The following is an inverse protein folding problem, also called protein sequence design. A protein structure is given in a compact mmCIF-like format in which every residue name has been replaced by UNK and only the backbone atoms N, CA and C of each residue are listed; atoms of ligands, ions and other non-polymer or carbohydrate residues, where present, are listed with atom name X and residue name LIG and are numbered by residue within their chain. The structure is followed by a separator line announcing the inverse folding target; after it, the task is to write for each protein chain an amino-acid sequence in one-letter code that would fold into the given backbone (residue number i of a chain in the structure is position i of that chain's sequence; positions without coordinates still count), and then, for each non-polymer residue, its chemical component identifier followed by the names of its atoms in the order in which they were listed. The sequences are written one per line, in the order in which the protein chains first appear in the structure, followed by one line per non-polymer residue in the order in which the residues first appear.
data_IF_872453216440
#
_entry.id   IF_872453216440
#
_cell.length_a   1.000
_cell.length_b   1.000
_cell.length_c   1.000
_cell.angle_alpha   90.00
_cell.angle_beta   90.00
_cell.angle_gamma   90.00
#
_symmetry.space_group_name_H-M   'P 1'
#
loop_
_entity.id
_entity.type
_entity.pdbx_description
1 polymer ?
#
# COMPACT_ATOMS: atom_id res chain seq x y z
N UNK A 1 24.43 -12.57 16.84
CA UNK A 1 25.25 -12.64 15.60
C UNK A 1 24.74 -13.36 14.50
N UNK A 2 24.76 -14.93 14.79
CA UNK A 2 24.75 -16.13 13.82
C UNK A 2 23.44 -15.79 12.82
N UNK A 3 21.87 -15.31 13.88
CA UNK A 3 20.88 -15.86 12.87
C UNK A 3 20.21 -14.72 11.55
N UNK A 4 21.65 -13.22 11.61
CA UNK A 4 21.39 -12.56 10.94
C UNK A 4 21.95 -12.94 9.44
N UNK A 5 23.04 -13.93 9.76
CA UNK A 5 24.01 -14.15 7.88
C UNK A 5 23.17 -14.99 7.26
N UNK A 6 22.79 -16.11 7.78
CA UNK A 6 22.09 -17.04 6.79
C UNK A 6 21.24 -16.66 5.95
N UNK A 7 20.60 -15.62 6.37
CA UNK A 7 19.29 -15.11 5.81
C UNK A 7 19.76 -14.09 4.51
N UNK A 8 20.73 -13.24 5.11
CA UNK A 8 20.98 -12.20 4.22
C UNK A 8 20.99 -12.48 2.74
N UNK A 9 20.49 -11.20 1.67
CA UNK A 9 21.34 -11.62 0.55
C UNK A 9 22.33 -11.46 0.20
N UNK A 10 23.20 -12.18 -0.43
CA UNK A 10 24.45 -11.76 -0.89
C UNK A 10 24.77 -10.33 -1.92
N UNK A 11 26.01 -9.84 -1.27
CA UNK A 11 26.20 -8.19 -1.94
C UNK A 11 26.34 -8.37 -4.06
N UNK A 12 26.62 -9.53 -3.91
CA UNK A 12 27.29 -9.74 -5.63
C UNK A 12 25.88 -10.59 -6.31
N UNK A 13 24.55 -10.71 -5.55
CA UNK A 13 23.38 -11.12 -5.86
C UNK A 13 22.63 -9.84 -6.75
N UNK A 14 22.11 -10.40 -8.15
CA UNK A 14 21.42 -9.35 -8.69
C UNK A 14 19.87 -9.25 -7.43
N UNK A 15 19.36 -8.08 -7.33
CA UNK A 15 18.28 -7.90 -6.75
C UNK A 15 17.43 -6.98 -7.75
N UNK A 16 15.75 -6.91 -7.33
CA UNK A 16 15.27 -6.12 -7.76
C UNK A 16 14.86 -4.85 -6.94
N UNK A 17 15.33 -3.82 -6.63
CA UNK A 17 15.29 -2.89 -5.95
C UNK A 17 14.10 -1.66 -5.94
N UNK A 18 13.39 -1.34 -5.25
CA UNK A 18 12.39 -0.14 -5.00
C UNK A 18 12.86 1.16 -4.11
N UNK A 19 13.39 2.12 -4.69
CA UNK A 19 13.10 3.44 -3.91
C UNK A 19 11.72 4.08 -3.76
N UNK A 20 11.59 4.74 -3.09
CA UNK A 20 10.30 4.96 -2.22
C UNK A 20 10.56 5.93 -0.82
N UNK A 21 10.39 7.28 -1.06
CA UNK A 21 10.64 7.94 0.40
C UNK A 21 11.96 7.55 1.17
N UNK A 22 11.66 6.99 2.25
CA UNK A 22 13.03 6.65 3.10
C UNK A 22 13.96 5.57 3.01
N UNK A 23 12.57 4.33 2.17
CA UNK A 23 13.02 3.53 2.11
C UNK A 23 13.58 2.61 0.95
N UNK A 24 14.12 2.09 1.07
CA UNK A 24 14.81 1.06 -0.51
C UNK A 24 14.23 -0.07 0.05
N UNK A 25 13.58 -0.93 -0.69
CA UNK A 25 13.14 -2.79 -0.59
C UNK A 25 14.01 -3.19 -1.81
N UNK A 26 14.49 -4.02 -1.29
CA UNK A 26 15.24 -5.16 -1.98
C UNK A 26 14.51 -6.51 -2.17
N UNK A 27 14.52 -6.76 -3.19
CA UNK A 27 14.49 -8.42 -3.29
C UNK A 27 14.67 -9.30 -4.60
N UNK A 28 15.34 -10.39 -4.12
CA UNK A 28 15.73 -11.88 -5.21
C UNK A 28 14.59 -11.81 -5.99
N UNK A 29 13.68 -11.90 -5.76
CA UNK A 29 12.12 -11.66 -7.07
C UNK A 29 12.55 -10.85 -8.05
N UNK A 30 13.49 -10.86 -8.98
CA UNK A 30 13.30 -9.73 -10.03
C UNK A 30 12.16 -9.36 -11.04
N UNK A 31 11.25 -10.37 -11.25
CA UNK A 31 10.15 -9.87 -12.06
C UNK A 31 10.37 -9.94 -13.60
N UNK A 32 10.11 -10.93 -13.66
CA UNK A 32 10.12 -11.49 -15.34
C UNK A 32 8.82 -10.49 -15.90
N UNK A 33 9.15 -10.71 -17.19
CA UNK A 33 8.11 -10.13 -18.12
C UNK A 33 6.65 -11.10 -18.27
N UNK A 34 5.51 -11.30 -18.00
CA UNK A 34 4.60 -12.20 -17.30
C UNK A 34 4.30 -12.89 -19.32
N UNK A 35 4.66 -14.25 -19.06
CA UNK A 35 4.12 -15.10 -20.61
C UNK A 35 3.27 -14.59 -21.07
N UNK A 36 2.17 -15.02 -20.38
CA UNK A 36 0.50 -14.63 -20.40
C UNK A 36 0.47 -13.07 -20.57
N UNK A 37 -0.50 -11.99 -21.27
CA UNK A 37 -0.68 -10.56 -21.44
C UNK A 37 -2.19 -10.64 -21.71
N UNK A 38 -3.36 -10.34 -20.87
CA UNK A 38 -4.01 -10.00 -21.24
C UNK A 38 -4.86 -9.76 -22.44
N UNK A 39 -5.99 -10.37 -23.09
CA UNK A 39 -6.42 -9.26 -24.21
C UNK A 39 -7.87 -8.77 -24.10
N UNK A 40 -8.90 -9.03 -23.44
CA UNK A 40 -9.77 -8.80 -22.88
C UNK A 40 -10.23 -9.12 -21.82
N UNK A 41 -11.30 -9.54 -21.50
CA UNK A 41 -11.66 -9.57 -19.50
C UNK A 41 -12.08 -11.29 -19.85
N UNK A 42 -12.09 -11.68 -20.50
CA UNK A 42 -12.39 -13.45 -20.57
C UNK A 42 -10.78 -14.32 -21.30
N UNK A 43 -10.00 -13.00 -21.60
CA UNK A 43 -9.11 -14.21 -22.44
C UNK A 43 -7.66 -13.71 -22.25
N UNK A 44 -6.15 -14.45 -22.74
CA UNK A 44 -5.19 -14.24 -22.23
C UNK A 44 -4.46 -14.76 -23.17
N UNK A 45 -3.48 -13.97 -23.68
CA UNK A 45 -2.28 -14.67 -25.12
C UNK A 45 -0.81 -14.94 -24.31
N UNK A 46 -0.71 -16.12 -24.77
CA UNK A 46 0.95 -16.54 -24.68
C UNK A 46 1.65 -15.77 -25.69
N UNK A 47 2.56 -14.62 -25.21
CA UNK A 47 3.39 -13.89 -26.35
C UNK A 47 4.85 -14.72 -26.77
N UNK A 48 4.69 -16.00 -26.16
CA UNK A 48 6.12 -16.86 -26.65
C UNK A 48 5.24 -18.22 -27.50
N UNK A 49 4.21 -18.04 -27.13
CA UNK A 49 3.34 -19.09 -27.97
C UNK A 49 2.20 -18.97 -29.16
N UNK A 50 1.53 -17.57 -28.91
CA UNK A 50 0.84 -17.40 -29.36
C UNK A 50 -0.83 -17.87 -29.44
N UNK A 51 -0.72 -18.77 -28.59
CA UNK A 51 -2.13 -19.21 -27.67
C UNK A 51 -2.93 -18.32 -27.11
N UNK A 52 -4.14 -18.63 -27.23
CA UNK A 52 -4.94 -17.89 -26.71
C UNK A 52 -5.65 -18.52 -25.56
N UNK A 53 -5.65 -18.57 -23.83
CA UNK A 53 -6.07 -19.31 -23.13
C UNK A 53 -7.52 -18.51 -22.69
N UNK A 54 -8.59 -19.01 -21.48
CA UNK A 54 -9.60 -18.32 -21.36
C UNK A 54 -9.02 -18.13 -20.21
N UNK A 55 -9.44 -17.01 -19.47
CA UNK A 55 -9.40 -17.10 -18.11
C UNK A 55 -10.39 -17.66 -17.30
N UNK A 56 -9.87 -17.72 -15.96
CA UNK A 56 -10.64 -18.41 -15.15
C UNK A 56 -10.93 -17.76 -14.39
N UNK A 57 -12.23 -17.20 -13.69
CA UNK A 57 -12.88 -16.26 -13.38
C UNK A 57 -13.50 -16.44 -11.78
N UNK A 58 -12.43 -16.15 -11.14
CA UNK A 58 -12.74 -16.21 -9.70
C UNK A 58 -14.26 -16.00 -9.29
N UNK A 59 -15.06 -16.39 -8.75
CA UNK A 59 -16.73 -16.09 -8.16
C UNK A 59 -16.76 -15.97 -6.98
N UNK A 60 -15.66 -16.02 -6.14
CA UNK A 60 -15.99 -15.85 -4.55
C UNK A 60 -14.38 -15.78 -4.17
N UNK A 61 -14.08 -14.65 -3.36
CA UNK A 61 -12.85 -14.13 -2.48
C UNK A 61 -12.64 -14.80 -1.15
N UNK A 62 -13.54 -15.62 -0.69
CA UNK A 62 -13.20 -16.75 0.36
C UNK A 62 -12.17 -17.60 0.83
N UNK A 63 -11.87 -18.00 -0.74
CA UNK A 63 -10.30 -18.43 -0.25
C UNK A 63 -9.03 -17.77 -0.42
N UNK A 64 -8.28 -18.23 0.44
CA UNK A 64 -6.90 -17.39 0.44
C UNK A 64 -6.10 -17.69 -0.85
N UNK A 65 -6.20 -18.38 -1.24
CA UNK A 65 -5.54 -18.75 -2.46
C UNK A 65 -6.02 -17.83 -3.66
N UNK A 66 -6.52 -16.83 -3.49
CA UNK A 66 -7.37 -15.94 -4.36
C UNK A 66 -6.62 -13.98 -3.73
N UNK A 67 -6.12 -14.28 -2.77
CA UNK A 67 -5.93 -12.79 -2.26
C UNK A 67 -3.79 -12.53 -2.86
N UNK A 68 -3.76 -13.27 -3.78
CA UNK A 68 -2.38 -13.10 -4.32
C UNK A 68 -2.33 -12.09 -5.27
N UNK A 69 -3.18 -11.62 -6.06
CA UNK A 69 -3.33 -10.49 -6.67
C UNK A 69 -3.86 -9.35 -5.77
N UNK A 70 -4.61 -9.67 -4.56
CA UNK A 70 -4.65 -8.34 -3.54
C UNK A 70 -3.70 -7.95 -2.96
N UNK A 71 -2.46 -8.68 -1.98
CA UNK A 71 -1.34 -8.79 -1.36
C UNK A 71 -0.62 -7.87 -3.07
N UNK A 72 -0.64 -8.29 -4.28
CA UNK A 72 -0.06 -7.65 -4.95
C UNK A 72 -0.11 -6.31 -5.02
N UNK A 73 -1.76 -5.78 -4.87
CA UNK A 73 -2.09 -4.37 -5.04
C UNK A 73 -1.72 -3.94 -3.59
N UNK A 74 -1.74 -4.09 -2.34
CA UNK A 74 -1.92 -3.64 -1.65
C UNK A 74 -0.40 -3.72 -1.31
N UNK A 75 0.85 -4.31 -1.95
CA UNK A 75 2.37 -4.33 -2.20
C UNK A 75 2.41 -2.92 -2.87
N UNK A 76 2.18 -2.72 -3.96
CA UNK A 76 2.29 -1.46 -4.86
C UNK A 76 2.00 -0.26 -4.48
N UNK A 77 0.72 -0.11 -3.26
CA UNK A 77 -0.14 0.82 -3.11
C UNK A 77 1.05 1.43 -1.96
N UNK A 78 1.27 0.07 -0.81
CA UNK A 78 2.27 0.55 0.06
C UNK A 78 3.58 1.19 -0.40
N UNK A 79 4.12 1.02 -1.61
CA UNK A 79 5.14 1.84 -2.20
C UNK A 79 4.88 2.92 -2.36
N UNK A 80 4.07 3.08 -3.54
CA UNK A 80 2.89 4.57 -3.92
C UNK A 80 2.89 5.31 -2.59
N UNK A 81 1.55 5.12 -1.52
CA UNK A 81 2.20 5.67 -0.10
C UNK A 81 3.29 6.58 0.05
N UNK A 82 4.01 5.41 0.40
CA UNK A 82 5.69 5.60 1.14
C UNK A 82 6.45 6.60 -0.34
N UNK A 83 6.29 6.72 -1.24
CA UNK A 83 7.27 7.69 -2.23
C UNK A 83 6.30 8.75 -2.04
N UNK A 84 5.25 9.48 -1.49
CA UNK A 84 4.36 10.35 -1.98
C UNK A 84 3.73 10.72 -0.83
N UNK A 85 3.87 10.32 0.77
CA UNK A 85 3.10 10.79 1.83
C UNK A 85 4.54 10.43 3.26
N UNK A 86 5.05 11.59 3.59
CA UNK A 86 5.91 11.07 4.44
C UNK A 86 5.28 12.03 6.11
N UNK A 87 4.38 12.58 5.73
CA UNK A 87 4.02 13.29 7.13
C UNK A 87 4.24 14.80 6.63
N UNK A 88 3.77 15.92 7.42
CA UNK A 88 4.18 17.19 7.63
C UNK A 88 2.80 18.18 7.94
N UNK A 89 2.89 19.16 7.39
CA UNK A 89 2.05 20.61 7.28
C UNK A 89 1.02 20.74 5.87
N UNK A 90 1.75 19.85 4.74
CA UNK A 90 0.88 20.03 3.63
C UNK A 90 -0.08 18.96 3.42
N UNK A 91 0.29 18.23 4.27
CA UNK A 91 -0.34 16.27 4.07
C UNK A 91 -1.48 16.33 5.59
N UNK A 92 -2.57 15.46 4.67
CA UNK A 92 -3.90 15.18 5.80
C UNK A 92 -4.24 14.06 5.48
N UNK A 93 -4.47 12.98 6.40
CA UNK A 93 -5.14 11.78 6.55
C UNK A 93 -6.88 12.07 6.66
N UNK A 94 -7.34 11.70 5.75
CA UNK A 94 -8.96 12.20 5.33
C UNK A 94 -9.69 10.33 5.58
N UNK A 95 -10.89 10.40 6.53
CA UNK A 95 -11.54 9.19 6.55
C UNK A 95 -12.82 9.43 6.32
N UNK A 96 -13.68 9.34 5.25
CA UNK A 96 -15.00 9.26 4.61
C UNK A 96 -15.81 8.50 5.03
N UNK A 97 -17.05 8.71 5.49
CA UNK A 97 -17.61 7.01 6.21
C UNK A 97 -19.58 8.20 5.58
N UNK A 98 -20.04 6.56 4.99
CA UNK A 98 -21.74 7.15 4.15
C UNK A 98 -22.45 6.87 6.03
N UNK A 99 -23.54 7.77 6.02
CA UNK A 99 -24.60 7.86 6.75
C UNK A 99 -25.40 6.94 6.46
N UNK A 100 -25.88 6.59 5.18
CA UNK A 100 -26.28 4.71 5.03
C UNK A 100 -25.54 4.15 5.29
N UNK A 101 -25.69 2.71 5.53
CA UNK A 101 -24.89 1.87 5.98
C UNK A 101 -26.57 0.11 5.97
N UNK A 102 -25.93 -0.44 5.54
CA UNK A 102 -24.47 -0.78 4.47
C UNK A 102 -24.91 -0.44 3.09
N UNK A 103 -23.57 1.12 2.71
CA UNK A 103 -23.43 1.39 1.55
C UNK A 103 -22.54 0.33 0.63
N UNK A 104 -23.08 0.21 -0.17
CA UNK A 104 -22.06 -0.97 -1.53
C UNK A 104 -22.02 -0.52 -2.89
N UNK A 105 -22.52 0.80 -3.26
CA UNK A 105 -22.17 1.06 -4.72
C UNK A 105 -21.40 1.92 -4.46
N UNK A 106 -20.43 1.13 -5.28
CA UNK A 106 -19.00 1.40 -5.62
C UNK A 106 -19.20 2.78 -6.88
N UNK A 107 -20.33 2.80 -7.41
CA UNK A 107 -20.63 4.08 -8.57
C UNK A 107 -20.27 5.15 -8.29
N UNK A 108 -21.61 5.12 -6.81
CA UNK A 108 -21.71 6.38 -6.02
C UNK A 108 -20.77 6.71 -5.01
N UNK A 109 -20.27 6.08 -4.63
CA UNK A 109 -18.61 6.41 -4.15
C UNK A 109 -17.91 7.39 -5.05
N UNK A 110 -17.56 6.78 -6.42
CA UNK A 110 -16.83 6.96 -7.02
C UNK A 110 -17.22 8.69 -7.35
N UNK A 111 -18.56 8.87 -7.84
CA UNK A 111 -19.05 9.88 -7.99
C UNK A 111 -19.23 11.24 -7.23
N UNK A 112 -19.49 10.52 -5.38
CA UNK A 112 -19.23 11.25 -4.81
C UNK A 112 -18.24 11.83 -4.36
N UNK A 113 -17.29 10.76 -4.59
CA UNK A 113 -15.39 11.40 -4.33
C UNK A 113 -14.90 12.27 -5.41
N UNK A 114 -15.29 12.50 -6.88
CA UNK A 114 -15.58 13.12 -7.24
C UNK A 114 -15.71 14.92 -7.17
N UNK A 115 -16.74 14.65 -6.83
CA UNK A 115 -17.89 16.24 -6.37
C UNK A 115 -16.88 16.41 -5.05
N UNK A 116 -16.28 15.97 -3.96
CA UNK A 116 -15.59 16.11 -2.76
C UNK A 116 -14.15 16.80 -3.32
N UNK A 117 -13.66 15.95 -4.15
CA UNK A 117 -12.45 16.69 -4.80
C UNK A 117 -12.37 18.05 -5.30
N UNK A 118 -13.85 18.49 -6.26
CA UNK A 118 -13.75 19.68 -6.83
C UNK A 118 -14.30 20.45 -5.59
N UNK A 119 -15.16 20.08 -4.57
CA UNK A 119 -15.37 20.98 -3.76
C UNK A 119 -13.79 21.52 -3.09
N UNK A 120 -13.42 20.60 -2.09
CA UNK A 120 -12.04 20.61 -2.14
C UNK A 120 -10.77 21.82 -2.46
N UNK A 121 -10.62 21.65 -3.50
CA UNK A 121 -9.94 22.62 -4.59
C UNK A 121 -10.60 23.90 -4.41
N UNK A 122 -12.03 24.01 -4.32
CA UNK A 122 -12.24 25.55 -4.04
C UNK A 122 -12.41 26.49 -2.71
N UNK A 123 -12.55 25.30 -1.52
CA UNK A 123 -12.16 25.51 -0.34
C UNK A 123 -10.93 26.50 -0.36
N UNK A 124 -9.80 25.44 -0.48
CA UNK A 124 -8.74 25.30 -0.55
C UNK A 124 -7.85 26.58 -1.64
N UNK A 125 -8.54 26.88 -2.61
CA UNK A 125 -7.38 27.70 -3.58
C UNK A 125 -6.71 26.82 -4.19
N UNK A 126 -6.56 25.22 -4.10
CA UNK A 126 -4.69 24.82 -3.79
C UNK A 126 -4.98 23.82 -5.39
N UNK A 127 -4.02 23.46 -5.63
CA UNK A 127 -3.81 22.22 -6.35
C UNK A 127 -3.25 20.94 -5.66
N UNK A 128 -4.40 19.82 -4.90
CA UNK A 128 -4.17 18.97 -4.69
C UNK A 128 -4.19 17.73 -5.01
N UNK A 129 -3.07 17.31 -4.45
CA UNK A 129 -2.54 15.75 -5.34
C UNK A 129 -3.58 15.03 -3.77
N UNK A 130 -3.34 13.75 -4.45
CA UNK A 130 -4.14 12.44 -3.75
C UNK A 130 -4.19 11.10 -4.00
N UNK A 131 -3.91 10.66 -2.87
CA UNK A 131 -4.00 8.59 -3.03
C UNK A 131 -5.68 8.49 -1.98
N UNK A 132 -7.07 8.02 -2.76
CA UNK A 132 -7.81 7.48 -1.96
C UNK A 132 -8.02 5.87 -2.37
N UNK A 133 -7.98 5.67 -1.10
CA UNK A 133 -8.11 3.88 -0.76
C UNK A 133 -9.54 3.54 -0.39
N UNK A 134 -10.25 2.46 -1.13
CA UNK A 134 -11.46 2.07 -0.24
C UNK A 134 -11.56 0.51 0.87
N UNK A 135 -12.09 0.72 2.10
CA UNK A 135 -11.55 -0.25 2.83
C UNK A 135 -13.57 -0.66 2.98
N UNK A 136 -13.53 -2.01 2.83
CA UNK A 136 -15.34 -2.35 3.44
C UNK A 136 -14.82 -2.57 4.73
N UNK A 137 -15.89 -2.37 5.27
CA UNK A 137 -16.26 -1.92 6.65
C UNK A 137 -16.83 -3.95 7.48
N UNK A 138 -16.51 -3.83 8.31
CA UNK A 138 -17.33 -5.57 8.83
C UNK A 138 -19.08 -5.66 8.71
N UNK A 139 -19.56 -4.39 8.11
CA UNK A 139 -20.72 -4.43 8.19
C UNK A 139 -20.94 -4.65 6.79
N UNK A 140 -20.10 -5.06 5.97
CA UNK A 140 -19.96 -4.48 4.45
C UNK A 140 -20.27 -3.07 3.34
N UNK A 141 -20.39 -2.09 4.92
CA UNK A 141 -20.49 -0.93 4.08
C UNK A 141 -19.16 -0.03 3.22
N UNK A 142 -18.88 0.52 2.26
CA UNK A 142 -17.61 1.06 1.66
C UNK A 142 -17.27 2.21 2.37
N UNK A 143 -15.93 1.89 2.74
CA UNK A 143 -15.21 3.35 3.31
C UNK A 143 -14.42 3.79 3.09
N UNK A 144 -13.79 5.32 2.83
CA UNK A 144 -12.88 5.27 1.91
C UNK A 144 -11.81 6.19 3.37
N UNK A 145 -10.70 5.86 2.76
CA UNK A 145 -9.39 6.63 3.32
C UNK A 145 -8.82 7.62 2.55
N UNK A 146 -8.69 8.95 2.49
CA UNK A 146 -8.21 9.82 1.78
C UNK A 146 -6.96 10.55 2.43
N UNK A 147 -5.60 10.31 1.57
CA UNK A 147 -4.42 10.79 1.72
C UNK A 147 -4.59 12.13 0.98
N UNK A 148 -4.36 13.02 1.34
CA UNK A 148 -4.23 13.93 0.70
C UNK A 148 -3.22 15.43 0.97
N UNK A 149 -3.14 15.75 -0.02
CA UNK A 149 -1.63 16.69 -0.35
C UNK A 149 -1.67 18.33 -1.38
N UNK A 150 -1.05 18.82 -1.14
CA UNK A 150 -0.43 20.15 -2.18
C UNK A 150 0.43 19.92 -2.70
N UNK A 151 0.03 20.12 -4.01
CA UNK A 151 1.34 19.68 -5.08
C UNK A 151 2.65 21.07 -4.60
N UNK A 152 2.13 21.90 -4.48
CA UNK A 152 3.47 22.89 -3.94
C UNK A 152 4.22 22.79 -2.23
N UNK A 153 3.64 21.91 -1.90
CA UNK A 153 3.81 21.94 0.14
C UNK A 153 3.71 22.96 0.92
N UNK A 154 2.71 23.52 0.33
CA UNK A 154 2.57 24.67 1.26
C UNK A 154 1.61 23.97 2.62
N UNK A 155 1.28 24.54 3.17
CA UNK A 155 0.44 24.10 4.29
C UNK A 155 -0.88 23.74 3.92
N UNK A 156 -1.61 22.82 4.55
CA UNK A 156 -2.62 22.19 4.29
C UNK A 156 -3.82 22.32 5.09
N UNK A 157 -4.62 23.42 5.54
CA UNK A 157 -5.96 23.00 6.50
C UNK A 157 -6.97 23.11 6.21
N UNK A 158 -7.95 22.38 6.63
CA UNK A 158 -9.43 22.18 6.45
C UNK A 158 -10.01 21.70 7.99
N UNK A 159 -10.81 22.95 7.94
CA UNK A 159 -11.53 22.41 9.33
C UNK A 159 -12.77 21.39 8.86
N UNK A 160 -12.87 20.62 9.94
CA UNK A 160 -13.84 19.27 10.20
C UNK A 160 -15.10 19.47 9.08
N UNK A 161 -15.39 20.84 9.88
CA UNK A 161 -16.91 21.31 9.66
C UNK A 161 -16.80 21.52 7.78
N UNK A 162 -15.93 22.23 7.66
CA UNK A 162 -15.70 22.68 6.25
C UNK A 162 -16.14 21.26 5.53
N UNK A 163 -15.31 19.84 5.59
CA UNK A 163 -14.79 19.40 5.21
C UNK A 163 -16.04 18.23 4.84
N UNK A 164 -16.56 18.02 6.42
CA UNK A 164 -18.46 17.55 6.30
C UNK A 164 -19.06 18.59 5.80
N UNK A 165 -19.24 19.35 5.60
CA UNK A 165 -20.05 20.12 4.46
C UNK A 165 -19.79 20.07 3.04
N UNK A 166 -18.34 20.05 2.59
CA UNK A 166 -18.19 19.49 1.34
C UNK A 166 -18.54 17.74 0.99
N UNK A 167 -18.04 16.86 2.23
CA UNK A 167 -18.21 15.65 1.94
C UNK A 167 -19.62 15.17 1.61
N UNK A 168 -20.79 15.89 2.79
CA UNK A 168 -22.14 15.77 2.71
C UNK A 168 -23.30 14.50 2.71
N UNK A 169 -22.06 13.45 2.72
CA UNK A 169 -22.94 12.13 2.67
C UNK A 169 -22.68 11.14 3.90
N UNK A 170 -22.35 11.98 4.99
CA UNK A 170 -22.05 11.22 6.26
C UNK A 170 -20.95 11.58 7.18
N UNK A 171 -20.36 11.25 7.61
CA UNK A 171 -19.13 11.24 8.65
C UNK A 171 -18.08 11.92 8.01
N UNK A 172 -17.22 12.46 8.64
CA UNK A 172 -15.70 12.40 8.59
C UNK A 172 -14.80 12.87 9.28
N UNK A 173 -13.54 12.11 9.10
CA UNK A 173 -12.34 12.25 10.35
C UNK A 173 -10.91 13.13 9.48
N UNK A 174 -10.58 14.14 9.85
CA UNK A 174 -9.27 14.72 9.73
C UNK A 174 -8.65 14.94 10.83
N UNK A 175 -7.39 14.19 10.25
CA UNK A 175 -6.01 13.64 11.31
C UNK A 175 -4.78 14.39 10.17
N UNK A 176 -3.64 15.62 10.82
CA UNK A 176 -2.73 15.87 10.36
C UNK A 176 -1.57 14.11 10.17
N UNK A 177 -1.45 14.39 9.00
CA UNK A 177 -0.12 13.15 8.85
C UNK A 177 0.75 13.49 9.67
N UNK A 178 1.83 12.49 10.47
CA UNK A 178 2.79 12.92 11.39
C UNK A 178 4.22 12.38 10.50
N UNK A 179 4.91 12.94 10.71
CA UNK A 179 6.63 12.44 9.81
C UNK A 179 6.69 11.20 10.89
N UNK A 180 6.70 11.05 11.64
CA UNK A 180 6.67 9.55 13.04
C UNK A 180 6.19 8.27 12.68
N UNK A 181 4.81 8.96 11.26
CA UNK A 181 4.01 7.88 10.79
C UNK A 181 4.47 7.21 9.74
N UNK A 182 4.97 5.70 9.97
CA UNK A 182 4.86 4.80 8.75
C UNK A 182 3.31 4.82 7.85
N UNK A 183 3.14 5.97 7.52
CA UNK A 183 2.25 6.23 6.53
C UNK A 183 1.69 4.77 5.71
N UNK A 184 2.76 4.28 5.10
CA UNK A 184 2.81 3.14 4.59
C UNK A 184 1.80 2.06 5.01
N UNK A 185 2.17 1.43 6.42
CA UNK A 185 2.35 0.62 6.87
C UNK A 185 0.97 0.58 8.15
N UNK A 186 1.12 2.00 8.38
CA UNK A 186 -0.61 1.94 9.42
C UNK A 186 -1.75 2.12 8.03
N UNK A 187 -1.73 2.57 6.78
CA UNK A 187 -2.95 2.18 6.06
C UNK A 187 -3.03 0.86 5.45
N UNK A 188 -1.65 -0.01 5.05
CA UNK A 188 -1.86 -1.25 5.12
C UNK A 188 -2.33 -2.18 5.90
N UNK A 189 -1.98 -1.46 7.17
CA UNK A 189 -2.81 -2.65 8.66
C UNK A 189 -4.28 -2.35 8.46
N UNK A 190 -5.22 -1.05 8.37
CA UNK A 190 -6.40 -1.01 8.02
C UNK A 190 -6.72 -1.50 6.94
N UNK A 191 -6.12 -1.93 5.45
CA UNK A 191 -7.06 -2.42 4.44
C UNK A 191 -6.57 -4.03 4.51
N UNK A 192 -5.67 -4.35 5.53
CA UNK A 192 -5.41 -6.11 5.59
C UNK A 192 -5.98 -6.67 6.35
N UNK A 193 -6.10 -5.85 7.62
CA UNK A 193 -6.54 -6.38 9.15
C UNK A 193 -7.45 -6.47 9.46
N UNK A 194 -8.40 -7.58 10.47
CA UNK A 194 -9.76 -6.97 10.75
C UNK A 194 -9.97 -6.71 12.21
N UNK A 195 -10.29 -6.17 12.86
CA UNK A 195 -10.37 -5.64 14.36
C UNK A 195 -11.63 -5.96 14.79
N UNK A 196 -11.37 -6.89 15.96
CA UNK A 196 -12.94 -7.69 16.52
C UNK A 196 -13.36 -6.89 17.09
N UNK A 197 -13.56 -6.23 17.54
CA UNK A 197 -13.34 -4.80 18.70
C UNK A 197 -14.64 -4.46 18.02
N UNK A 198 -14.57 -4.17 16.55
CA UNK A 198 -15.60 -3.10 15.93
C UNK A 198 -16.66 -4.12 15.01
N UNK A 199 -16.46 -5.42 15.17
CA UNK A 199 -17.46 -5.95 14.89
C UNK A 199 -18.82 -6.17 15.56
N UNK A 200 -19.86 -5.30 15.65
CA UNK A 200 -21.28 -5.78 15.86
C UNK A 200 -21.61 -6.80 14.81
N UNK A 201 -21.78 -7.68 15.46
CA UNK A 201 -22.23 -8.81 14.42
C UNK A 201 -21.36 -10.11 14.72
N UNK A 202 -22.11 -11.27 15.41
CA UNK A 202 -22.32 -12.47 15.81
C UNK A 202 -21.05 -13.25 15.41
N UNK A 203 -20.07 -13.45 15.42
CA UNK A 203 -18.67 -14.26 15.24
C UNK A 203 -18.35 -14.97 16.30
N UNK A 204 -19.30 -15.85 16.93
CA UNK A 204 -18.98 -16.97 17.45
C UNK A 204 -17.84 -17.96 17.43
N UNK A 205 -16.80 -17.58 17.83
CA UNK A 205 -15.34 -17.79 17.81
C UNK A 205 -14.62 -17.80 19.19
N UNK A 206 -14.71 -18.96 20.01
CA UNK A 206 -14.17 -19.57 20.88
C UNK A 206 -12.97 -19.08 21.04
N UNK A 207 -12.39 -17.75 20.89
CA UNK A 207 -10.99 -17.63 21.43
C UNK A 207 -10.66 -16.23 21.53
N UNK A 208 -10.91 -15.56 23.15
CA UNK A 208 -11.04 -14.44 23.46
C UNK A 208 -9.20 -13.70 23.29
N UNK A 209 -8.47 -14.16 22.76
CA UNK A 209 -6.76 -14.12 22.77
C UNK A 209 -6.13 -13.30 21.78
N UNK A 210 -6.86 -13.06 20.37
CA UNK A 210 -6.18 -12.54 19.35
C UNK A 210 -7.41 -11.16 19.26
N UNK A 211 -6.90 -10.51 19.22
CA UNK A 211 -7.91 -8.38 19.27
C UNK A 211 -7.78 -8.68 17.23
N UNK A 212 -6.91 -8.90 16.58
CA UNK A 212 -6.84 -8.79 15.53
C UNK A 212 -6.17 -9.96 14.15
N UNK A 213 -7.66 -10.11 13.17
CA UNK A 213 -7.05 -11.28 12.56
C UNK A 213 -6.67 -10.58 11.33
N UNK A 214 -5.11 -10.83 11.14
CA UNK A 214 -4.14 -10.49 10.12
C UNK A 214 -4.86 -10.54 9.00
N UNK A 215 -5.21 -10.13 8.27
CA UNK A 215 -5.51 -10.74 6.31
C UNK A 215 -7.19 -11.24 6.29
N UNK A 216 -7.57 -10.61 7.54
CA UNK A 216 -9.20 -10.63 7.54
C UNK A 216 -10.10 -9.85 6.56
N UNK A 217 -9.36 -8.95 6.41
CA UNK A 217 -10.36 -7.86 5.14
C UNK A 217 -10.40 -8.46 3.83
N UNK A 218 -9.38 -9.36 3.48
CA UNK A 218 -9.06 -9.98 2.16
C UNK A 218 -10.64 -10.21 1.28
N UNK A 219 -11.30 -11.00 2.06
CA UNK A 219 -12.38 -11.52 1.72
C UNK A 219 -13.60 -10.78 1.58
N UNK A 220 -13.61 -9.23 2.18
CA UNK A 220 -14.51 -8.75 1.99
C UNK A 220 -14.62 -7.58 0.27
N UNK A 221 -13.43 -7.45 0.09
CA UNK A 221 -13.13 -6.46 -0.95
C UNK A 221 -13.39 -7.54 -2.13
N UNK A 222 -15.17 -6.78 -2.71
CA UNK A 222 -15.74 -7.40 -4.13
C UNK A 222 -14.73 -7.49 -5.28
N UNK A 223 -15.04 -8.39 -5.88
CA UNK A 223 -14.19 -8.98 -7.02
C UNK A 223 -14.63 -7.65 -8.20
N UNK A 224 -13.59 -7.68 -8.79
CA UNK A 224 -13.46 -6.30 -10.03
C UNK A 224 -13.33 -4.86 -9.28
N UNK A 225 -13.69 -4.66 -8.08
CA UNK A 225 -13.68 -3.65 -7.30
C UNK A 225 -11.78 -2.76 -7.52
N UNK A 226 -12.14 -1.56 -8.07
CA UNK A 226 -10.64 -0.85 -7.63
C UNK A 226 -10.50 -0.13 -6.69
N UNK A 227 -9.26 -1.27 -6.11
CA UNK A 227 -9.31 -0.29 -4.04
C UNK A 227 -8.72 0.58 -3.96
N UNK A 228 -7.85 1.63 -4.63
CA UNK A 228 -7.23 2.79 -4.89
C UNK A 228 -7.72 3.48 -6.34
N UNK A 229 -7.14 4.60 -5.74
CA UNK A 229 -7.04 5.93 -7.09
C UNK A 229 -6.49 6.56 -6.73
N UNK A 230 -5.66 7.40 -7.70
CA UNK A 230 -5.07 8.92 -7.30
C UNK A 230 -5.03 9.56 -8.12
N UNK A 231 -4.76 10.65 -7.81
CA UNK A 231 -4.48 11.78 -8.72
C UNK A 231 -3.51 11.53 -9.87
N UNK A 232 -4.02 12.07 -11.09
CA UNK A 232 -2.64 12.29 -12.26
C UNK A 232 -1.26 13.04 -11.38
N UNK A 233 -1.81 14.51 -11.41
CA UNK A 233 -0.57 15.56 -10.56
C UNK A 233 -0.27 15.35 -8.81
N UNK A 234 0.95 15.65 -9.26
CA UNK A 234 1.64 15.62 -7.57
C UNK A 234 1.42 14.07 -7.17
N UNK A 235 1.27 13.12 -7.91
CA UNK A 235 1.54 11.71 -7.45
C UNK A 235 2.88 10.89 -8.05
N UNK A 236 3.86 10.52 -7.79
CA UNK A 236 4.94 9.76 -8.07
C UNK A 236 5.41 8.74 -8.05
N UNK A 237 6.05 7.63 -9.10
CA UNK A 237 5.67 6.18 -9.12
C UNK A 237 7.17 6.03 -8.13
N UNK A 238 7.01 5.10 -7.51
CA UNK A 238 8.19 4.31 -6.94
C UNK A 238 9.25 4.36 -8.17
N UNK A 239 10.52 4.69 -8.22
CA UNK A 239 11.04 4.14 -8.72
C UNK A 239 11.90 2.16 -9.04
N UNK A 240 12.04 1.73 -10.16
CA UNK A 240 12.28 0.65 -9.55
C UNK A 240 13.85 0.20 -10.43
N UNK A 241 14.87 -0.78 -9.60
CA UNK A 241 16.33 -0.63 -9.96
C UNK A 241 16.34 -2.11 -10.25
N UNK A 242 17.15 -2.67 -11.06
CA UNK A 242 17.63 -3.72 -11.13
C UNK A 242 19.06 -3.91 -11.26
N UNK A 243 19.74 -4.57 -9.98
CA UNK A 243 21.53 -4.28 -9.95
C UNK A 243 21.68 -4.93 -8.99
N UNK A 244 23.06 -5.61 -8.63
CA UNK A 244 23.54 -6.35 -7.85
C UNK A 244 23.26 -5.44 -6.40
N UNK A 245 22.83 -6.15 -5.40
CA UNK A 245 22.75 -5.88 -3.72
C UNK A 245 24.37 -4.82 -3.71
N UNK A 246 25.20 -5.01 -4.24
CA UNK A 246 26.22 -3.81 -3.80
C UNK A 246 26.00 -2.44 -4.32
N UNK A 247 25.95 -2.72 -5.67
CA UNK A 247 25.69 -1.51 -6.33
C UNK A 247 24.77 -0.54 -6.00
N UNK A 248 23.23 -1.21 -5.38
CA UNK A 248 22.52 -0.60 -4.73
C UNK A 248 22.81 0.21 -3.59
N UNK A 249 23.58 -0.89 -2.62
CA UNK A 249 23.97 0.08 -1.19
C UNK A 249 25.04 1.08 -1.52
N UNK A 250 26.15 0.68 -2.52
CA UNK A 250 26.68 2.36 -2.95
C UNK A 250 26.73 3.58 -3.38
N UNK A 251 25.01 3.39 -4.53
CA UNK A 251 23.96 4.49 -5.30
C UNK A 251 23.85 5.20 -4.04
N UNK A 252 23.27 4.42 -2.87
CA UNK A 252 22.25 5.19 -1.88
C UNK A 252 23.20 4.94 -0.42
N UNK A 253 24.35 4.79 -0.35
CA UNK A 253 24.83 5.24 0.67
C UNK A 253 24.13 4.25 2.13
N UNK A 254 23.98 2.93 1.97
CA UNK A 254 23.38 2.07 2.85
C UNK A 254 24.03 1.40 3.51
N UNK A 255 23.24 1.33 5.07
CA UNK A 255 24.20 0.36 5.98
C UNK A 255 23.36 -0.53 5.94
N UNK A 256 23.35 -1.51 7.20
CA UNK A 256 22.51 -2.39 7.07
C UNK A 256 21.32 -2.88 7.33
N UNK A 257 20.66 -3.50 7.10
CA UNK A 257 19.35 -3.73 6.78
C UNK A 257 18.41 -3.85 7.69
N UNK A 258 17.00 -2.83 8.03
CA UNK A 258 16.31 -2.53 9.04
C UNK A 258 15.56 -4.26 9.65
N UNK A 259 15.31 -4.28 8.38
CA UNK A 259 14.17 -5.57 8.38
C UNK A 259 14.29 -6.45 7.57
N UNK A 260 14.47 -7.81 7.69
CA UNK A 260 14.33 -8.83 6.74
C UNK A 260 13.04 -10.11 6.52
N UNK A 261 12.63 -10.33 5.38
CA UNK A 261 11.72 -11.28 5.28
C UNK A 261 11.64 -12.29 4.35
N UNK A 262 11.91 -13.69 4.61
CA UNK A 262 11.91 -14.66 3.32
C UNK A 262 10.54 -14.92 3.60
N UNK A 263 10.10 -16.11 2.38
CA UNK A 263 9.29 -17.14 2.18
C UNK A 263 9.51 -17.82 0.74
N UNK A 264 9.08 -18.78 0.73
CA UNK A 264 9.47 -19.79 0.18
C UNK A 264 8.19 -20.26 -1.04
N UNK A 265 8.41 -20.45 -2.24
CA UNK A 265 7.82 -19.99 -3.46
C UNK A 265 7.56 -21.52 -4.00
N UNK A 266 6.77 -22.46 -4.26
CA UNK A 266 6.61 -23.81 -4.67
C UNK A 266 6.18 -23.47 -6.11
N UNK A 267 6.98 -24.62 -7.18
CA UNK A 267 6.69 -24.44 -8.48
C UNK A 267 6.74 -25.96 -8.79
N UNK A 268 5.90 -26.34 -8.88
CA UNK A 268 6.05 -28.38 -8.59
C UNK A 268 6.77 -28.40 -7.54
N UNK A 269 7.44 -29.64 -7.45
CA UNK A 269 8.51 -29.88 -6.37
C UNK A 269 9.65 -29.07 -5.91
N UNK A 270 10.00 -28.06 -6.61
CA UNK A 270 11.19 -27.12 -6.72
C UNK A 270 10.56 -26.07 -5.87
N UNK A 271 11.05 -25.64 -4.62
CA UNK A 271 10.85 -24.80 -3.60
C UNK A 271 12.02 -23.52 -4.05
N UNK A 272 11.83 -22.56 -4.39
CA UNK A 272 12.34 -21.34 -4.38
C UNK A 272 12.01 -20.13 -3.16
N UNK A 273 13.08 -20.02 -2.13
CA UNK A 273 12.96 -18.63 -1.53
C UNK A 273 13.59 -17.52 -2.05
N UNK A 274 12.05 -16.71 -1.34
CA UNK A 274 12.39 -15.51 -2.25
C UNK A 274 12.65 -14.66 -1.37
N UNK A 275 13.92 -13.80 -0.80
CA UNK A 275 14.47 -12.87 0.24
C UNK A 275 14.16 -11.55 0.21
N UNK A 276 13.61 -10.76 0.85
CA UNK A 276 13.44 -9.39 0.56
C UNK A 276 14.24 -9.10 2.00
N UNK A 277 14.78 -7.56 1.55
CA UNK A 277 15.38 -6.53 2.70
C UNK A 277 14.70 -4.99 2.43
N UNK A 278 14.73 -4.56 3.43
CA UNK A 278 14.87 -3.20 3.92
C UNK A 278 15.39 -2.50 4.68
N UNK A 279 16.03 -1.08 4.09
CA UNK A 279 16.61 0.32 4.33
C UNK A 279 16.11 1.16 4.57
N UNK A 280 16.23 1.94 5.77
CA UNK A 280 15.95 3.25 5.74
C UNK A 280 17.36 4.21 5.50
N UNK A 281 17.23 5.29 4.06
CA UNK A 281 18.29 5.98 4.06
C UNK A 281 18.77 6.78 5.16
N UNK A 282 17.97 7.18 5.59
CA UNK A 282 17.84 8.28 7.33
C UNK A 282 18.56 7.51 8.33
N UNK A 283 18.39 6.41 8.44
CA UNK A 283 19.42 6.24 9.46
C UNK A 283 20.59 5.32 8.97
N UNK A 284 20.64 5.41 8.23
CA UNK A 284 21.96 4.96 7.46
C UNK A 284 22.92 6.32 7.55
N UNK A 285 22.74 7.23 7.00
CA UNK A 285 23.35 8.80 7.11
C UNK A 285 23.67 8.95 8.95
N UNK A 286 22.59 8.44 9.82
CA UNK A 286 23.03 8.94 11.25
C UNK A 286 23.83 8.04 11.61
N UNK A 287 23.89 6.70 11.20
CA UNK A 287 24.86 6.14 11.41
C UNK A 287 26.36 6.50 11.16
N UNK A 288 26.71 6.82 9.77
CA UNK A 288 27.08 7.52 9.71
C UNK A 288 27.77 8.79 9.92
N UNK A 289 27.12 9.43 10.69
CA UNK A 289 27.18 10.52 11.14
C UNK A 289 27.97 10.85 12.57
N UNK A 290 27.10 9.65 13.37
CA UNK A 290 27.35 8.91 14.92
C UNK A 290 28.75 8.51 14.67
N UNK A 291 29.28 7.49 13.91
CA UNK A 291 30.35 6.94 13.68
C UNK A 291 31.91 7.98 13.55
N UNK A 292 31.80 8.80 12.81
CA UNK A 292 32.32 10.60 12.60
C UNK A 292 32.63 11.40 13.99
N UNK A 293 31.44 11.34 14.80
CA UNK A 293 31.94 12.22 16.16
C UNK A 293 32.63 10.96 17.29
N UNK A 294 32.32 9.42 17.49
CA UNK A 294 33.24 8.74 18.19
C UNK A 294 34.11 8.25 17.73
N UNK A 295 34.84 8.77 16.64
CA UNK A 295 36.39 8.78 16.18
C UNK A 295 37.32 10.13 16.41
N UNK A 296 36.98 10.88 16.86
CA UNK A 296 37.50 12.39 17.04
C UNK A 296 37.03 12.17 19.31
#
# INVERSE_FOLDING_TARGET
MQKKSKNAIKNDQVVSAYHYGDTIEMSTALGTNPVMRKVNKDEMVNIVTGEIKTIKHVVNRADPKNYESLRSTFKRLKRLIGANFAGGLSELWITLTYRDSPMTDSKRLYDDFKRLIRRLRRITGKDLAYIVVIEPQASGSLHAHLLLKTCDRSRLYIANSDLATAWGQGFVNVRRLSDADNVSAYVMAYLTDVDLNNLDGDLNHKDKTKKIIKGGRLSLYPIGMQIYRRSRKGIVQPTRIIATKQDVKDDFDLADSDYYRSFDVKNGDDTYQIKTEYYSISKAKIKKALSKINKK
#
